data_IF_047670012290
#
_entry.id   IF_047670012290
#
_cell.length_a   1.000
_cell.length_b   1.000
_cell.length_c   1.000
_cell.angle_alpha   90.00
_cell.angle_beta   90.00
_cell.angle_gamma   90.00
#
_symmetry.space_group_name_H-M   'P 1'
#
loop_
_entity.id
_entity.type
_entity.pdbx_description
1 polymer ?
#
# COMPACT_ATOMS: atom_id res chain seq x y z
N UNK A 1 -15.32 -27.62 31.30
CA UNK A 1 -15.44 -26.36 30.88
C UNK A 1 -14.11 -25.40 30.41
N UNK A 2 -13.58 -25.09 31.26
CA UNK A 2 -12.19 -24.30 31.27
C UNK A 2 -11.35 -24.22 29.24
N UNK A 3 -11.16 -25.08 28.87
CA UNK A 3 -10.11 -25.47 27.73
C UNK A 3 -11.53 -24.57 26.84
N UNK A 4 -12.67 -24.90 26.44
CA UNK A 4 -13.12 -24.42 25.74
C UNK A 4 -13.27 -22.53 25.69
N UNK A 5 -13.69 -21.97 26.94
CA UNK A 5 -13.71 -20.79 26.97
C UNK A 5 -12.32 -20.33 26.82
N UNK A 6 -11.47 -20.58 27.14
CA UNK A 6 -9.43 -20.28 26.75
C UNK A 6 -9.41 -20.58 25.37
N UNK A 7 -9.64 -21.10 24.49
CA UNK A 7 -9.63 -21.17 23.04
C UNK A 7 -10.58 -20.14 22.33
N UNK A 8 -11.81 -19.61 22.71
CA UNK A 8 -12.36 -18.75 22.31
C UNK A 8 -11.76 -17.27 22.87
N UNK A 9 -11.40 -17.23 24.17
CA UNK A 9 -10.04 -16.30 24.48
C UNK A 9 -9.40 -16.22 23.41
N UNK A 10 -8.07 -17.28 23.32
CA UNK A 10 -7.28 -17.03 22.23
C UNK A 10 -7.44 -16.73 20.86
N UNK A 11 -8.87 -17.22 20.29
CA UNK A 11 -9.03 -16.48 19.14
C UNK A 11 -9.02 -15.38 18.92
N UNK A 12 -10.11 -14.96 19.93
CA UNK A 12 -10.22 -12.91 20.17
C UNK A 12 -9.28 -12.40 19.87
N UNK A 13 -7.80 -12.73 20.59
CA UNK A 13 -6.84 -11.99 20.70
C UNK A 13 -5.90 -12.31 19.55
N UNK A 14 -6.01 -13.56 18.86
CA UNK A 14 -5.49 -13.71 17.81
C UNK A 14 -6.16 -12.57 16.13
N UNK A 15 -7.42 -12.77 16.45
CA UNK A 15 -8.11 -11.97 15.29
C UNK A 15 -8.05 -10.37 15.46
N UNK A 16 -8.29 -9.56 16.79
CA UNK A 16 -7.71 -8.55 17.13
C UNK A 16 -6.04 -8.44 16.79
N UNK A 17 -5.34 -8.86 17.06
CA UNK A 17 -4.09 -8.49 16.70
C UNK A 17 -3.71 -8.70 15.22
N UNK A 18 -4.16 -9.43 14.40
CA UNK A 18 -4.01 -9.19 12.86
C UNK A 18 -4.92 -8.04 12.59
N UNK A 19 -5.92 -7.72 12.87
CA UNK A 19 -6.69 -6.29 12.26
C UNK A 19 -5.46 -5.27 12.61
N UNK A 20 -5.13 -5.54 14.08
CA UNK A 20 -4.33 -4.36 14.29
C UNK A 20 -3.04 -4.00 13.78
N UNK A 21 -2.39 -5.20 13.32
CA UNK A 21 -0.98 -5.44 12.51
C UNK A 21 -1.79 -5.14 10.65
N UNK A 22 -2.44 -5.38 10.31
CA UNK A 22 -2.98 -4.66 8.96
C UNK A 22 -2.67 -3.61 8.85
N UNK A 23 -4.16 -2.83 9.88
CA UNK A 23 -4.00 -1.55 10.05
C UNK A 23 -2.37 -0.63 9.56
N UNK A 24 -1.67 -0.94 10.72
CA UNK A 24 -0.47 -0.65 10.71
C UNK A 24 0.29 -0.95 9.52
N UNK A 25 0.43 -2.01 8.98
CA UNK A 25 1.11 -2.21 7.87
C UNK A 25 0.15 -1.48 6.06
N UNK A 26 -0.70 -0.98 6.40
CA UNK A 26 -1.51 -0.30 5.82
C UNK A 26 -0.89 1.12 5.39
N UNK A 27 -0.85 1.49 7.14
CA UNK A 27 -0.41 3.17 6.87
C UNK A 27 1.15 2.85 6.29
N UNK A 28 2.27 1.68 7.13
CA UNK A 28 3.82 1.81 6.31
C UNK A 28 4.06 2.10 5.34
N UNK A 29 3.24 1.07 4.04
CA UNK A 29 3.85 0.99 2.49
C UNK A 29 2.96 2.21 2.26
N UNK A 30 2.44 2.73 2.30
CA UNK A 30 1.95 4.14 2.18
C UNK A 30 2.85 5.04 2.54
N UNK A 31 3.38 5.33 3.42
CA UNK A 31 4.07 6.21 4.27
C UNK A 31 5.42 6.40 3.44
N UNK A 32 6.13 4.91 3.63
CA UNK A 32 7.37 4.49 2.72
C UNK A 32 7.14 5.18 1.36
N UNK A 33 6.25 4.51 0.33
CA UNK A 33 6.03 4.95 -0.69
C UNK A 33 6.10 6.53 -1.43
N UNK A 34 4.93 7.34 -0.18
CA UNK A 34 5.15 8.82 -0.23
C UNK A 34 6.46 9.15 0.17
N UNK A 35 7.45 8.47 0.86
CA UNK A 35 8.91 9.15 1.46
C UNK A 35 10.02 8.36 0.57
N UNK A 36 9.50 7.97 -0.76
CA UNK A 36 10.86 7.58 -1.72
C UNK A 36 11.44 6.41 -0.85
N UNK A 37 11.23 5.85 -0.01
CA UNK A 37 11.76 4.59 0.76
C UNK A 37 11.79 3.72 0.48
N UNK A 38 12.91 3.30 -0.96
CA UNK A 38 12.47 2.12 -1.12
C UNK A 38 13.00 0.98 -0.78
N UNK A 39 13.75 0.69 0.20
CA UNK A 39 14.08 -0.26 1.14
C UNK A 39 12.94 -0.80 1.91
N UNK A 40 12.41 0.07 2.64
CA UNK A 40 10.75 -0.39 3.20
C UNK A 40 9.80 -1.10 2.37
N UNK A 41 9.79 -0.34 1.09
CA UNK A 41 8.99 -0.63 0.02
C UNK A 41 8.94 -1.68 -0.38
N UNK A 42 10.24 -2.75 -0.25
CA UNK A 42 10.61 -4.10 -1.00
C UNK A 42 10.28 -5.04 0.32
N UNK A 43 11.15 -4.30 1.44
CA UNK A 43 10.76 -5.48 3.00
C UNK A 43 9.24 -5.49 3.06
N UNK A 44 8.33 -4.47 3.09
CA UNK A 44 7.10 -5.14 3.17
C UNK A 44 6.28 -5.63 2.22
N UNK A 45 6.29 -5.49 0.71
CA UNK A 45 5.95 -6.01 0.04
C UNK A 45 6.62 -8.14 -0.35
N UNK A 46 7.83 -7.94 0.08
CA UNK A 46 8.37 -9.20 0.53
C UNK A 46 7.96 -10.24 1.47
N UNK A 47 7.37 -9.25 2.57
CA UNK A 47 7.12 -9.70 3.57
C UNK A 47 5.17 -10.43 3.80
N UNK A 48 5.29 -10.65 2.28
CA UNK A 48 3.50 -10.45 2.32
C UNK A 48 2.54 -9.32 2.05
N UNK A 49 2.94 -8.03 2.16
CA UNK A 49 2.55 -6.96 1.91
C UNK A 49 1.84 -6.74 0.95
N UNK A 50 0.29 -5.89 1.05
CA UNK A 50 -0.22 -6.09 -0.08
C UNK A 50 0.15 -4.77 -0.92
N UNK A 51 0.36 -4.64 -2.00
CA UNK A 51 0.39 -3.66 -3.21
C UNK A 51 -0.26 -2.68 -3.42
N UNK A 52 -1.52 -3.30 -3.08
CA UNK A 52 -3.02 -2.73 -3.21
C UNK A 52 -3.78 -2.20 -2.07
N UNK A 53 -2.77 -2.07 -0.99
CA UNK A 53 -3.22 -1.61 0.37
C UNK A 53 -3.58 0.18 -0.32
N UNK A 54 -4.88 0.97 0.39
CA UNK A 54 -5.41 2.19 0.55
C UNK A 54 -5.65 2.70 1.59
N UNK A 55 -5.56 4.05 2.16
CA UNK A 55 -5.91 4.83 3.02
C UNK A 55 -7.54 5.03 2.62
N UNK A 56 -8.16 5.97 4.02
CA UNK A 56 -9.31 6.40 3.42
C UNK A 56 -9.91 7.20 2.31
N UNK A 57 -9.07 7.58 1.77
CA UNK A 57 -9.55 8.25 0.67
C UNK A 57 -9.20 7.61 -0.79
N UNK A 58 -8.96 6.05 -0.26
CA UNK A 58 -8.85 5.27 -1.74
C UNK A 58 -7.49 5.35 -2.39
N UNK A 59 -6.32 6.56 -1.69
CA UNK A 59 -5.13 6.47 -2.48
C UNK A 59 -4.16 4.94 -2.14
N UNK A 60 -3.76 4.87 -3.03
CA UNK A 60 -2.90 3.80 -2.94
C UNK A 60 -1.28 4.47 -2.77
N UNK A 61 -0.61 3.23 -2.36
CA UNK A 61 0.82 3.27 -2.30
C UNK A 61 1.82 3.66 -3.94
N UNK A 62 0.92 3.70 -5.12
CA UNK A 62 0.97 3.57 -6.64
C UNK A 62 0.97 4.77 -7.08
N UNK A 63 -0.13 5.21 -6.18
CA UNK A 63 -0.57 7.13 -6.40
C UNK A 63 0.58 8.21 -5.68
N UNK A 64 0.58 7.17 -4.18
CA UNK A 64 1.95 8.17 -3.71
C UNK A 64 3.15 8.46 -4.05
N UNK A 65 3.58 7.15 -4.71
CA UNK A 65 4.95 7.74 -5.60
C UNK A 65 4.72 7.86 -6.86
N UNK A 66 3.27 8.44 -7.21
CA UNK A 66 3.55 8.77 -8.89
C UNK A 66 2.97 10.30 -8.78
N UNK A 67 2.69 10.57 -7.34
CA UNK A 67 2.60 11.84 -7.26
C UNK A 67 3.61 12.58 -6.92
N UNK A 68 5.06 11.94 -6.17
CA UNK A 68 5.95 12.55 -6.39
C UNK A 68 7.57 12.19 -6.88
N UNK A 69 7.01 11.98 -8.39
CA UNK A 69 8.19 11.19 -8.97
C UNK A 69 9.25 9.93 -8.54
N UNK A 70 8.54 9.19 -7.66
CA UNK A 70 9.62 7.88 -6.89
C UNK A 70 9.28 6.90 -8.48
N UNK A 71 10.39 7.28 -9.35
CA UNK A 71 9.77 6.29 -10.48
C UNK A 71 10.73 4.13 -10.28
N UNK A 72 11.37 4.32 -9.25
CA UNK A 72 11.57 3.01 -9.19
C UNK A 72 10.97 2.93 -8.06
N UNK A 73 10.29 3.26 -6.96
CA UNK A 73 9.00 2.98 -6.27
C UNK A 73 7.84 2.66 -7.11
N UNK A 74 7.41 3.52 -8.25
CA UNK A 74 6.68 3.02 -9.18
C UNK A 74 6.79 1.94 -9.99
N UNK A 75 7.63 1.26 -10.38
CA UNK A 75 8.55 0.58 -11.30
C UNK A 75 8.06 -1.37 -10.11
N UNK A 76 8.55 -0.76 -8.94
CA UNK A 76 8.35 -1.86 -8.15
C UNK A 76 7.10 -2.19 -7.22
N UNK A 77 6.13 -1.50 -7.26
CA UNK A 77 4.81 -1.24 -7.25
C UNK A 77 4.06 -2.20 -8.04
N UNK A 78 4.30 -1.68 -9.02
CA UNK A 78 3.57 -2.12 -10.77
C UNK A 78 4.41 -4.19 -10.68
N UNK A 79 5.44 -3.82 -10.46
CA UNK A 79 5.99 -5.33 -10.15
C UNK A 79 5.66 -6.09 -9.49
N UNK A 80 5.15 -5.63 -8.54
CA UNK A 80 4.64 -6.48 -6.88
C UNK A 80 2.78 -6.90 -7.34
N UNK A 81 2.50 -6.38 -8.43
CA UNK A 81 0.95 -6.58 -8.31
C UNK A 81 0.19 -5.21 -8.25
N UNK A 82 0.57 -4.28 -8.06
CA UNK A 82 -0.19 -3.29 -7.90
C UNK A 82 -1.34 -3.04 -9.29
N UNK A 83 -2.39 -2.67 -8.98
CA UNK A 83 -3.73 -2.13 -9.77
C UNK A 83 -3.17 -0.81 -10.19
N UNK A 84 -2.70 -1.03 -11.52
CA UNK A 84 -2.16 0.48 -12.49
C UNK A 84 -3.48 1.64 -12.50
N UNK A 85 -4.62 1.08 -12.89
CA UNK A 85 -5.74 1.80 -13.03
C UNK A 85 -6.44 1.83 -11.85
N UNK A 86 -6.09 1.66 -10.62
CA UNK A 86 -7.01 2.05 -9.61
C UNK A 86 -7.41 3.49 -9.41
N UNK A 87 -8.32 3.85 -8.57
CA UNK A 87 -8.96 5.23 -8.70
C UNK A 87 -8.84 5.37 -7.38
N UNK A 88 -8.86 6.86 -6.72
CA UNK A 88 -8.95 7.49 -5.45
C UNK A 88 -10.69 7.75 -5.48
N UNK A 89 -10.90 7.97 -4.59
CA UNK A 89 -12.18 8.70 -4.05
C UNK A 89 -13.01 9.51 -5.50
N UNK A 90 -12.14 10.61 -5.61
CA UNK A 90 -12.32 11.92 -6.55
C UNK A 90 -12.24 11.27 -8.36
N UNK A 91 -12.05 9.65 -8.38
CA UNK A 91 -11.60 9.26 -9.66
C UNK A 91 -10.23 9.05 -9.95
N UNK A 92 -9.08 9.90 -9.49
CA UNK A 92 -7.50 9.54 -9.89
C UNK A 92 -7.14 8.99 -10.15
N UNK A 93 -6.49 8.19 -11.06
CA UNK A 93 -5.67 7.36 -11.28
C UNK A 93 -3.98 7.60 -11.11
N UNK A 94 -2.90 6.57 -10.80
CA UNK A 94 -1.40 7.44 -10.40
C UNK A 94 -1.04 7.86 -11.50
N UNK A 95 -1.47 7.65 -13.17
CA UNK A 95 -0.92 8.37 -14.10
C UNK A 95 -1.54 9.80 -13.96
N UNK A 96 -2.71 10.21 -13.82
CA UNK A 96 -3.09 11.60 -13.78
C UNK A 96 -2.28 12.21 -12.84
N UNK A 97 -1.94 11.59 -11.47
CA UNK A 97 -1.19 12.16 -10.91
C UNK A 97 -0.04 13.22 -11.42
N UNK A 98 0.98 11.83 -11.70
CA UNK A 98 1.87 11.85 -12.39
C UNK A 98 2.16 13.01 -14.00
N UNK A 99 1.05 12.51 -14.36
CA UNK A 99 0.87 13.76 -15.62
C UNK A 99 0.67 14.92 -15.48
N UNK A 100 -0.33 15.43 -14.44
CA UNK A 100 -0.46 16.47 -14.04
C UNK A 100 0.58 17.30 -14.07
N UNK A 101 2.01 16.67 -13.43
CA UNK A 101 2.94 17.29 -12.20
C UNK A 101 4.11 17.25 -13.50
N UNK A 102 3.95 16.56 -14.65
CA UNK A 102 4.97 16.57 -15.69
C UNK A 102 6.51 16.00 -15.22
N UNK A 103 5.62 14.40 -14.39
CA UNK A 103 6.64 13.56 -13.99
C UNK A 103 7.24 12.73 -14.61
N UNK A 104 7.44 12.64 -16.20
CA UNK A 104 7.83 12.49 -17.29
C UNK A 104 8.26 10.58 -17.12
N UNK A 105 8.84 10.16 -15.99
CA UNK A 105 9.55 8.83 -15.65
C UNK A 105 8.61 8.08 -15.37
N UNK A 106 7.54 8.48 -14.33
CA UNK A 106 6.53 8.00 -14.13
C UNK A 106 5.42 7.77 -14.74
N UNK A 107 5.07 8.75 -15.57
CA UNK A 107 4.09 8.75 -17.04
C UNK A 107 4.31 7.45 -17.95
N UNK A 108 5.94 7.30 -17.95
CA UNK A 108 6.32 6.15 -19.13
C UNK A 108 6.19 4.63 -18.33
N UNK A 109 5.74 4.81 -16.93
CA UNK A 109 6.05 3.45 -16.15
C UNK A 109 4.78 2.96 -16.44
N UNK A 110 3.67 4.07 -16.07
CA UNK A 110 1.90 3.86 -16.20
C UNK A 110 0.73 3.79 -17.30
#
# INVERSE_FOLDING_TARGET
MYKKTLFFFLLITSFFASITYAEESVNYLLTAASKGDIETVSAILESGGNPNTKDEDGVTALMYAARKDMDKIVALLIKKGAAVNATENNGWTALMFAAKKNYVRSVQLL
#
